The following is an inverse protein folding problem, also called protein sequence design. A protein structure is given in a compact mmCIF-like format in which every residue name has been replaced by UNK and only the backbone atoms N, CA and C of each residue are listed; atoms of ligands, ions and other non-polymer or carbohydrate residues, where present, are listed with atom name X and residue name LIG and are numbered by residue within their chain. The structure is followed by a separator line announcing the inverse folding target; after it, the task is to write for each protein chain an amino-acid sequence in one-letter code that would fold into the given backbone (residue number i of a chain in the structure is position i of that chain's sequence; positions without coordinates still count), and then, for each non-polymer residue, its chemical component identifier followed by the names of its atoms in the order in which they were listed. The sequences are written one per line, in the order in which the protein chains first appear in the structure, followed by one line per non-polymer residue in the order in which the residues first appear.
data_IF_300019544555
#
_entry.id   IF_300019544555
#
_cell.length_a   1.000
_cell.length_b   1.000
_cell.length_c   1.000
_cell.angle_alpha   90.00
_cell.angle_beta   90.00
_cell.angle_gamma   90.00
#
_symmetry.space_group_name_H-M   'P 1'
#
loop_
_entity.id
_entity.type
_entity.pdbx_description
1 polymer ?
#
# COMPACT_ATOMS: atom_id res chain seq x y z
N UNK A 1 28.85 28.59 9.44
CA UNK A 1 26.76 28.31 9.86
C UNK A 1 26.40 27.91 8.89
N UNK A 2 25.65 26.15 8.36
CA UNK A 2 25.22 26.21 7.27
C UNK A 2 23.73 25.92 7.83
N UNK A 3 23.01 26.63 7.98
CA UNK A 3 21.44 26.74 8.24
C UNK A 3 20.92 25.46 7.15
N UNK A 4 21.36 24.32 7.53
CA UNK A 4 20.17 23.25 6.85
C UNK A 4 18.67 23.94 6.53
N UNK A 5 18.76 23.94 5.07
CA UNK A 5 17.26 24.31 4.67
C UNK A 5 16.09 22.86 5.77
N UNK A 6 15.09 22.98 6.14
CA UNK A 6 14.23 22.28 6.60
C UNK A 6 13.70 21.64 5.42
N UNK A 7 13.98 20.95 4.77
CA UNK A 7 13.06 20.35 3.58
C UNK A 7 11.96 19.56 4.01
N UNK A 8 10.83 19.66 2.56
CA UNK A 8 9.76 19.49 2.83
C UNK A 8 10.08 17.79 2.66
N UNK A 9 9.50 16.88 3.80
CA UNK A 9 9.55 15.65 3.40
C UNK A 9 8.26 15.02 2.41
N UNK A 10 8.24 14.60 1.31
CA UNK A 10 7.24 13.59 0.70
C UNK A 10 6.91 12.93 1.08
N UNK A 11 5.29 12.75 1.80
CA UNK A 11 4.52 11.39 1.86
C UNK A 11 4.18 10.72 0.31
N UNK A 12 3.15 9.47 0.70
CA UNK A 12 2.81 8.86 -0.34
C UNK A 12 1.15 8.95 -0.13
N UNK A 13 0.17 9.16 -1.56
CA UNK A 13 -0.96 9.32 -1.52
C UNK A 13 -1.79 7.85 -0.98
N UNK A 14 -2.70 8.31 -0.65
CA UNK A 14 -3.77 7.46 -0.16
C UNK A 14 -4.00 6.02 -1.83
N UNK A 15 -3.99 6.43 -2.72
CA UNK A 15 -4.09 5.53 -4.21
C UNK A 15 -2.45 4.80 -3.83
N UNK A 16 -1.46 5.21 -4.02
CA UNK A 16 0.14 4.69 -3.55
C UNK A 16 -0.27 4.12 -2.46
N UNK A 17 -0.59 3.86 -1.45
CA UNK A 17 -0.93 3.09 -0.68
C UNK A 17 -2.16 1.58 -1.00
N UNK A 18 -3.13 1.95 -1.50
CA UNK A 18 -3.67 1.30 -1.94
C UNK A 18 -2.98 0.59 -3.46
N UNK A 19 -2.50 0.87 -3.95
CA UNK A 19 -1.59 0.67 -5.55
C UNK A 19 -0.80 -0.56 -4.52
N UNK A 20 -0.41 -0.35 -3.70
CA UNK A 20 1.27 -0.99 -2.81
C UNK A 20 0.67 -2.16 -1.74
N UNK A 21 -0.55 -1.99 -1.08
CA UNK A 21 -0.81 -3.22 -0.53
C UNK A 21 -1.92 -3.94 -1.86
N UNK A 22 -2.24 -3.77 -2.55
CA UNK A 22 -3.25 -4.88 -3.58
C UNK A 22 -1.86 -5.58 -4.29
N UNK A 23 -0.76 -4.97 -4.71
CA UNK A 23 0.11 -5.66 -5.35
C UNK A 23 0.88 -6.59 -4.64
N UNK A 24 1.18 -6.26 -3.02
CA UNK A 24 1.19 -7.17 -2.15
C UNK A 24 1.08 -8.58 -1.93
N UNK A 25 -0.52 -7.67 -1.66
CA UNK A 25 -1.73 -8.86 -1.73
C UNK A 25 -1.17 -9.49 -2.34
N UNK A 26 -1.34 -9.67 -3.94
CA UNK A 26 -1.70 -10.65 -5.11
C UNK A 26 -0.49 -11.06 -4.94
N UNK A 27 1.02 -10.41 -4.77
CA UNK A 27 2.74 -11.16 -4.86
C UNK A 27 2.23 -12.36 -3.55
N UNK A 28 1.74 -11.88 -2.62
CA UNK A 28 1.69 -13.10 -1.27
C UNK A 28 0.48 -14.25 -1.65
N UNK A 29 -0.19 -14.05 -2.21
CA UNK A 29 -1.18 -15.07 -2.18
C UNK A 29 -0.54 -15.76 -3.87
N UNK A 30 -0.36 -15.48 -4.87
CA UNK A 30 0.72 -16.16 -5.44
C UNK A 30 1.92 -16.91 -5.40
N UNK A 31 2.40 -16.52 -4.30
CA UNK A 31 3.45 -17.12 -3.80
C UNK A 31 2.96 -18.06 -2.49
N UNK A 32 2.32 -18.06 -2.02
CA UNK A 32 1.81 -18.60 -0.45
C UNK A 32 2.83 -17.67 0.38
N UNK A 33 3.44 -16.82 -0.02
CA UNK A 33 4.45 -16.37 1.12
C UNK A 33 4.70 -15.12 1.44
N UNK A 34 4.76 -14.79 2.76
CA UNK A 34 4.63 -13.42 3.34
C UNK A 34 5.78 -12.54 3.10
N UNK A 35 5.98 -11.30 2.67
CA UNK A 35 6.74 -10.77 2.32
C UNK A 35 7.15 -9.43 3.50
N UNK A 36 8.02 -8.53 3.03
CA UNK A 36 7.90 -7.49 4.28
C UNK A 36 7.67 -5.78 3.77
N UNK A 37 7.82 -5.87 2.67
CA UNK A 37 8.27 -4.58 2.06
C UNK A 37 7.54 -4.81 0.51
N UNK A 38 7.01 -3.77 -0.03
CA UNK A 38 6.97 -3.88 -1.95
C UNK A 38 7.46 -2.99 -2.44
N UNK A 39 7.94 -3.15 -3.46
CA UNK A 39 8.42 -2.38 -5.03
C UNK A 39 7.07 -1.80 -5.34
N UNK A 40 6.62 0.23 -5.34
CA UNK A 40 5.95 0.19 -6.37
C UNK A 40 5.99 1.81 -7.39
N UNK A 41 5.94 2.09 -7.96
CA UNK A 41 6.35 3.15 -9.34
C UNK A 41 5.10 3.93 -9.29
N UNK A 42 4.75 5.28 -8.37
CA UNK A 42 4.36 6.34 -8.77
C UNK A 42 3.64 6.52 -10.16
N UNK A 43 2.61 7.86 -10.42
CA UNK A 43 2.29 8.13 -11.89
C UNK A 43 3.77 9.01 -11.97
N UNK A 44 4.32 9.78 -11.30
CA UNK A 44 5.55 10.61 -11.62
C UNK A 44 6.25 9.66 -12.11
N UNK A 45 6.37 8.63 -11.80
CA UNK A 45 7.86 7.36 -12.12
C UNK A 45 8.59 7.63 -10.59
N UNK A 46 8.16 8.25 -9.41
CA UNK A 46 9.05 7.33 -8.63
C UNK A 46 9.24 6.34 -7.71
N UNK A 47 10.22 5.70 -7.43
CA UNK A 47 10.02 4.50 -6.97
C UNK A 47 9.83 4.18 -5.55
N UNK A 48 9.22 3.54 -4.61
CA UNK A 48 9.09 3.39 -3.39
C UNK A 48 8.93 1.98 -3.01
N UNK A 49 9.80 1.79 -1.76
CA UNK A 49 9.82 0.40 -1.60
C UNK A 49 9.20 0.50 0.02
N UNK A 50 7.35 0.26 0.24
CA UNK A 50 6.72 0.45 1.38
C UNK A 50 6.98 -0.48 2.46
N UNK A 51 6.63 -0.34 3.65
CA UNK A 51 6.76 -1.54 4.56
C UNK A 51 5.49 -1.74 4.69
N UNK A 52 4.67 -3.09 4.74
CA UNK A 52 3.67 -3.92 5.54
C UNK A 52 3.24 -4.45 6.39
N UNK A 53 2.10 -3.83 6.47
CA UNK A 53 1.76 -4.10 8.44
C UNK A 53 0.73 -5.50 8.09
N UNK A 54 0.54 -5.91 8.94
CA UNK A 54 -0.80 -6.84 9.52
C UNK A 54 -1.02 -7.80 8.07
N UNK A 55 0.04 -8.06 8.12
CA UNK A 55 0.79 -9.42 6.36
C UNK A 55 0.09 -10.93 7.29
N UNK A 56 -1.06 -11.32 6.18
CA UNK A 56 -1.78 -12.69 5.89
C UNK A 56 -1.83 -13.30 4.73
N UNK A 57 -1.43 -14.88 4.95
CA UNK A 57 -2.15 -15.55 4.07
C UNK A 57 -2.71 -16.46 4.53
N UNK A 58 -3.61 -17.03 4.04
CA UNK A 58 -4.76 -17.57 4.19
C UNK A 58 -4.49 -18.86 3.02
N UNK A 59 -5.95 -19.60 2.98
CA UNK A 59 -6.02 -20.89 2.10
C UNK A 59 -6.27 -19.77 0.57
N UNK A 60 -7.08 -19.54 0.65
CA UNK A 60 -7.75 -18.69 -0.45
C UNK A 60 -7.64 -17.11 -0.88
N UNK A 61 -6.88 -16.64 0.28
CA UNK A 61 -6.88 -14.88 0.07
C UNK A 61 -5.38 -14.57 0.82
N UNK A 62 -5.35 -13.72 0.56
CA UNK A 62 -4.14 -12.85 0.90
C UNK A 62 -4.41 -11.32 1.65
N UNK A 63 -3.71 -11.12 3.04
CA UNK A 63 -4.24 -9.33 2.27
C UNK A 63 -3.25 -8.78 3.99
N UNK A 64 -2.87 -7.20 3.77
CA UNK A 64 -1.85 -6.86 4.66
C UNK A 64 -1.89 -5.44 4.52
N UNK A 65 -1.47 -4.78 4.71
CA UNK A 65 -1.49 -2.87 5.30
C UNK A 65 -0.46 -2.19 4.90
N UNK A 66 -0.55 -0.42 4.88
CA UNK A 66 0.16 0.39 4.86
C UNK A 66 -0.33 1.22 5.80
N UNK A 67 0.41 2.18 6.69
CA UNK A 67 0.17 2.91 7.01
C UNK A 67 0.76 4.34 6.44
N UNK A 68 -0.13 5.11 5.97
CA UNK A 68 0.02 6.15 5.21
C UNK A 68 0.84 7.08 6.20
N UNK A 69 2.20 7.57 5.28
CA UNK A 69 2.86 8.68 6.00
C UNK A 69 2.64 9.90 4.89
N UNK A 70 2.51 11.08 5.39
CA UNK A 70 1.46 12.09 4.14
C UNK A 70 2.77 13.36 4.28
N UNK A 71 4.52 12.71 4.94
CA UNK A 71 5.48 13.65 5.38
C UNK A 71 5.01 15.18 5.75
N UNK A 72 5.22 16.29 5.34
CA UNK A 72 4.96 17.37 5.61
C UNK A 72 3.42 17.84 5.52
N UNK A 73 2.75 17.46 4.62
CA UNK A 73 1.74 17.61 4.58
C UNK A 73 0.37 17.73 5.50
N UNK A 74 0.02 18.51 5.90
CA UNK A 74 -1.20 18.89 6.93
C UNK A 74 -2.26 17.82 6.28
N UNK A 75 -2.64 16.77 5.99
CA UNK A 75 -3.17 15.42 5.38
C UNK A 75 -4.01 14.72 6.69
N UNK A 76 -5.30 15.40 6.47
CA UNK A 76 -6.35 14.17 7.57
C UNK A 76 -6.35 13.03 7.82
N UNK A 77 -5.74 12.41 6.46
CA UNK A 77 -5.50 10.74 6.31
C UNK A 77 -4.14 10.42 6.59
N UNK A 78 -3.47 11.54 7.02
CA UNK A 78 -1.90 10.82 7.87
C UNK A 78 -2.49 9.90 8.82
N UNK A 79 -0.96 9.20 8.93
CA UNK A 79 -1.70 7.15 9.83
C UNK A 79 -2.63 6.72 9.20
N UNK A 80 -3.20 6.73 8.39
CA UNK A 80 -4.58 6.01 7.89
C UNK A 80 -3.63 4.82 7.87
N UNK A 81 -4.62 3.44 7.67
CA UNK A 81 -4.06 2.08 7.66
C UNK A 81 -5.29 1.94 6.49
N UNK A 82 -4.39 1.87 5.28
CA UNK A 82 -4.74 1.23 4.08
C UNK A 82 -4.20 0.10 4.10
N UNK A 83 -5.62 -0.79 3.49
CA UNK A 83 -5.44 -2.47 3.11
C UNK A 83 -6.09 -2.68 2.39
N UNK A 84 -5.63 -4.43 1.54
CA UNK A 84 -6.02 -4.94 0.79
C UNK A 84 -5.91 -6.09 1.28
N UNK A 85 -7.15 -6.53 0.52
CA UNK A 85 -7.56 -8.02 0.43
C UNK A 85 -7.72 -8.80 -0.74
N UNK A 86 -6.73 -9.57 -1.75
CA UNK A 86 -6.75 -10.21 -3.02
C UNK A 86 -7.22 -11.81 -2.95
N UNK A 87 -7.87 -12.30 -3.53
CA UNK A 87 -8.25 -13.55 -3.88
C UNK A 87 -8.19 -14.44 -5.15
N UNK A 88 -8.05 -15.55 -5.65
CA UNK A 88 -8.66 -15.87 -7.20
C UNK A 88 -10.12 -15.92 -6.89
N UNK A 89 -10.12 -15.81 -8.53
CA UNK A 89 -11.34 -15.40 -9.23
C UNK A 89 -11.65 -16.58 -10.34
N UNK A 90 -12.52 -17.25 -10.08
CA UNK A 90 -13.02 -18.00 -11.79
C UNK A 90 -13.60 -17.70 -12.85
N UNK A 91 -13.33 -16.21 -12.46
CA UNK A 91 -14.59 -15.52 -13.67
C UNK A 91 -12.86 -14.47 -14.17
N UNK A 92 -12.95 -14.43 -15.38
CA UNK A 92 -11.62 -13.47 -16.39
C UNK A 92 -11.92 -12.04 -15.95
N UNK A 93 -10.17 -11.85 -15.60
CA UNK A 93 -10.54 -10.14 -15.80
C UNK A 93 -9.93 -9.73 -13.86
N UNK A 94 -10.11 -8.77 -13.67
CA UNK A 94 -10.31 -8.30 -12.04
C UNK A 94 -11.39 -7.30 -11.93
N UNK A 95 -11.71 -8.06 -10.36
CA UNK A 95 -13.22 -6.94 -9.71
C UNK A 95 -12.09 -6.07 -8.79
N UNK A 96 -12.86 -5.15 -8.28
CA UNK A 96 -12.07 -4.36 -7.22
C UNK A 96 -13.27 -4.15 -6.68
N UNK A 97 -13.32 -4.04 -5.22
CA UNK A 97 -14.68 -3.57 -4.09
C UNK A 97 -14.25 -2.61 -3.18
N UNK A 98 -15.13 -1.78 -2.91
CA UNK A 98 -14.25 -0.72 -1.82
C UNK A 98 -14.77 -1.69 -0.44
N UNK A 99 -13.72 -1.51 0.39
CA UNK A 99 -13.83 -2.12 1.92
C UNK A 99 -14.55 -1.15 2.89
N UNK A 100 -14.28 -1.11 3.60
CA UNK A 100 -15.07 -0.68 4.95
C UNK A 100 -14.33 0.86 4.90
N UNK A 101 -14.55 1.88 5.20
CA UNK A 101 -13.74 3.33 4.83
C UNK A 101 -13.59 3.64 3.45
N UNK A 102 -14.35 2.98 2.94
CA UNK A 102 -14.03 3.44 0.79
C UNK A 102 -15.17 3.76 0.55
N UNK A 103 -15.70 5.35 0.47
CA UNK A 103 -16.66 5.70 -0.15
C UNK A 103 -16.94 6.12 -1.62
#
# INVERSE_FOLDING_TARGET
MNKTEKGFKKGFTTGTCAQATAKAAAIMLSTGKKIERVEVKTPSGVKLNLELIDREVGEDFARCGIVKDAGSDPDVTHGAKIYAEVRFSNKKGVSIKGGKGVG
#
